data_IF_014844501540
#
_entry.id   IF_014844501540
#
_cell.length_a   1.000
_cell.length_b   1.000
_cell.length_c   1.000
_cell.angle_alpha   90.00
_cell.angle_beta   90.00
_cell.angle_gamma   90.00
#
_symmetry.space_group_name_H-M   'P 1'
#
loop_
_entity.id
_entity.type
_entity.pdbx_description
1 polymer ?
#
# COMPACT_ATOMS: atom_id res chain seq x y z
N UNK A 1 -11.25 -6.34 -17.60
CA UNK A 1 -11.64 -4.74 -16.97
C UNK A 1 -10.99 -4.04 -18.47
N UNK A 2 -11.15 -2.41 -18.27
CA UNK A 2 -10.59 -1.78 -19.03
C UNK A 2 -9.66 -0.79 -18.24
N UNK A 3 -8.33 -0.97 -18.64
CA UNK A 3 -7.12 0.00 -18.39
C UNK A 3 -7.06 1.31 -18.65
N UNK A 4 -6.41 2.13 -17.48
CA UNK A 4 -6.93 3.35 -17.80
C UNK A 4 -5.00 3.67 -17.55
N UNK A 5 -4.38 5.08 -18.92
CA UNK A 5 -2.84 5.52 -18.97
C UNK A 5 -3.35 5.96 -17.26
N UNK A 6 -1.88 6.27 -16.69
CA UNK A 6 -1.69 7.24 -15.46
C UNK A 6 -1.16 8.54 -16.06
N UNK A 7 -2.04 9.42 -16.42
CA UNK A 7 -1.29 10.55 -16.89
C UNK A 7 -0.63 10.17 -18.11
N UNK A 8 1.16 10.98 -18.07
CA UNK A 8 2.29 11.03 -19.14
C UNK A 8 2.96 9.64 -18.35
N UNK A 9 3.11 8.95 -17.10
CA UNK A 9 4.03 8.16 -16.50
C UNK A 9 4.10 6.75 -17.63
N UNK A 10 3.81 6.58 -18.36
CA UNK A 10 3.66 4.99 -19.01
C UNK A 10 2.67 3.94 -18.56
N UNK A 11 2.42 4.03 -16.89
CA UNK A 11 1.66 3.17 -16.41
C UNK A 11 0.68 3.20 -16.87
N UNK A 12 0.06 2.08 -16.69
CA UNK A 12 -1.29 1.77 -16.95
C UNK A 12 -2.29 0.71 -15.61
N UNK A 13 -3.32 1.27 -15.28
CA UNK A 13 -3.77 1.01 -13.89
C UNK A 13 -5.44 0.47 -14.41
N UNK A 14 -5.90 -0.24 -13.59
CA UNK A 14 -7.51 -0.77 -13.49
C UNK A 14 -7.93 0.86 -12.58
N UNK A 15 -9.26 1.24 -13.32
CA UNK A 15 -9.74 2.27 -12.63
C UNK A 15 -9.90 2.22 -11.24
N UNK A 16 -9.28 1.86 -10.29
CA UNK A 16 -9.58 1.77 -8.68
C UNK A 16 -7.82 1.66 -8.10
N UNK A 17 -8.05 2.31 -7.75
CA UNK A 17 -6.79 2.28 -6.39
C UNK A 17 -7.03 1.74 -5.03
N UNK A 18 -6.49 0.97 -4.86
CA UNK A 18 -6.65 0.46 -3.20
C UNK A 18 -5.96 1.23 -2.05
N UNK A 19 -6.28 1.73 -1.60
CA UNK A 19 -5.47 2.52 -0.46
C UNK A 19 -5.32 1.29 1.35
N UNK A 20 -3.76 1.98 0.99
CA UNK A 20 -3.11 0.82 2.25
C UNK A 20 -3.27 1.48 3.41
N UNK A 21 -3.93 2.55 3.82
CA UNK A 21 -4.18 3.34 5.44
C UNK A 21 -4.45 2.53 6.47
N UNK A 22 -5.70 1.74 5.89
CA UNK A 22 -6.08 0.54 7.34
C UNK A 22 -5.59 -0.58 7.05
N UNK A 23 -4.07 -0.96 6.67
CA UNK A 23 -3.08 -1.89 7.02
C UNK A 23 -2.48 -1.67 8.32
N UNK A 24 -2.45 -2.74 9.27
CA UNK A 24 -1.54 -2.46 10.54
C UNK A 24 -2.42 -1.75 11.75
N UNK A 25 -3.43 -1.16 11.74
CA UNK A 25 -4.71 -1.07 12.78
C UNK A 25 -5.68 -1.21 12.59
N UNK A 26 -6.93 -1.07 11.96
CA UNK A 26 -8.05 -1.33 11.60
C UNK A 26 -7.93 -2.97 10.85
N UNK A 27 -7.14 -3.28 9.73
CA UNK A 27 -7.27 -4.72 9.58
C UNK A 27 -5.80 -5.05 10.02
N UNK A 28 -5.67 -6.30 10.49
CA UNK A 28 -4.46 -7.30 10.72
C UNK A 28 -3.87 -7.90 9.59
N UNK A 29 -2.46 -8.20 9.74
CA UNK A 29 -1.48 -8.47 8.62
C UNK A 29 -2.53 -9.47 7.74
N UNK A 30 -3.52 -10.87 8.31
CA UNK A 30 -4.22 -11.65 7.85
C UNK A 30 -5.11 -11.01 6.83
N UNK A 31 -6.09 -10.40 7.10
CA UNK A 31 -7.24 -9.41 6.62
C UNK A 31 -6.68 -8.61 5.52
N UNK A 32 -5.46 -8.13 5.72
CA UNK A 32 -4.43 -7.26 4.84
C UNK A 32 -4.28 -7.87 3.40
N UNK A 33 -3.71 -9.10 4.01
CA UNK A 33 -3.73 -9.83 2.98
C UNK A 33 -4.74 -10.76 1.83
N UNK A 34 -5.41 -10.67 2.87
CA UNK A 34 -7.19 -11.39 1.82
C UNK A 34 -8.02 -10.66 1.24
N UNK A 35 -7.46 -9.38 1.72
CA UNK A 35 -7.96 -7.85 1.12
C UNK A 35 -6.87 -7.88 -0.35
N UNK A 36 -5.80 -7.76 -0.08
CA UNK A 36 -5.08 -7.66 -1.43
C UNK A 36 -4.66 -8.87 -2.18
N UNK A 37 -5.02 -10.37 -1.68
CA UNK A 37 -5.15 -11.31 -2.73
C UNK A 37 -6.25 -11.40 -3.27
N UNK A 38 -7.37 -10.78 -2.61
CA UNK A 38 -8.19 -10.72 -3.68
C UNK A 38 -8.86 -9.08 -4.27
N UNK A 39 -8.13 -8.30 -4.14
CA UNK A 39 -7.73 -7.13 -5.16
C UNK A 39 -7.29 -7.31 -6.28
N UNK A 40 -6.12 -8.35 -6.30
CA UNK A 40 -5.40 -8.57 -7.07
C UNK A 40 -5.86 -10.12 -8.35
N UNK A 41 -7.05 -10.81 -7.68
CA UNK A 41 -7.59 -11.81 -8.01
C UNK A 41 -8.96 -10.95 -9.20
N UNK A 42 -9.09 -10.62 -8.56
CA UNK A 42 -10.23 -9.37 -9.79
C UNK A 42 -9.50 -8.46 -10.63
N UNK A 43 -8.22 -8.20 -10.77
CA UNK A 43 -7.27 -7.84 -12.04
C UNK A 43 -7.02 -6.43 -11.91
N UNK A 44 -7.20 -5.95 -10.53
CA UNK A 44 -7.05 -4.96 -10.24
C UNK A 44 -5.65 -4.84 -9.65
N UNK A 45 -4.80 -3.38 -9.56
CA UNK A 45 -3.69 -3.59 -9.92
C UNK A 45 -2.55 -2.52 -8.94
N UNK A 46 -3.68 -1.39 -8.53
CA UNK A 46 -2.92 -0.28 -7.84
C UNK A 46 -3.23 -0.16 -6.38
N UNK A 47 -1.70 -0.13 -5.73
CA UNK A 47 -1.92 0.16 -4.80
C UNK A 47 -1.04 1.17 -4.04
N UNK A 48 -1.91 1.43 -3.04
CA UNK A 48 -1.19 2.90 -2.51
C UNK A 48 -1.04 2.82 -0.96
N UNK A 49 0.08 3.71 -0.79
CA UNK A 49 0.19 3.69 1.16
C UNK A 49 1.64 4.63 1.14
N UNK A 50 1.94 4.64 2.46
CA UNK A 50 2.80 5.74 2.77
C UNK A 50 3.60 5.46 3.74
N UNK A 51 4.78 6.49 3.89
CA UNK A 51 5.67 6.12 5.08
C UNK A 51 4.72 6.32 6.58
N UNK A 52 4.31 7.25 6.46
CA UNK A 52 3.29 7.88 7.82
C UNK A 52 2.19 7.01 7.97
N UNK A 53 1.73 5.75 7.14
CA UNK A 53 0.91 4.65 7.35
C UNK A 53 1.10 4.11 8.41
N UNK A 54 0.43 3.90 10.16
CA UNK A 54 -0.56 4.64 10.44
C UNK A 54 -0.20 5.33 11.87
N UNK A 55 0.49 6.32 11.53
CA UNK A 55 1.43 7.39 12.83
C UNK A 55 0.24 7.54 13.66
N UNK A 56 -0.95 7.93 12.99
CA UNK A 56 -2.60 8.14 14.47
C UNK A 56 -2.73 7.37 15.35
N UNK A 57 -2.19 5.94 14.94
CA UNK A 57 -3.16 4.85 15.77
C UNK A 57 -1.84 4.58 16.93
N UNK A 58 -2.03 4.88 18.58
CA UNK A 58 -1.40 4.26 19.38
C UNK A 58 -0.95 3.04 19.51
N UNK A 59 0.87 2.56 19.61
CA UNK A 59 1.15 2.13 19.07
C UNK A 59 2.09 1.60 17.94
N UNK A 60 1.89 2.39 17.28
CA UNK A 60 2.17 2.37 15.98
C UNK A 60 3.59 3.46 15.45
N UNK A 61 4.44 3.42 14.60
CA UNK A 61 5.14 4.40 14.14
C UNK A 61 5.21 5.16 13.22
N UNK A 62 4.24 4.25 11.91
CA UNK A 62 4.66 4.50 10.44
C UNK A 62 5.37 3.72 9.95
N UNK A 63 4.58 3.11 8.38
CA UNK A 63 5.49 2.10 8.09
C UNK A 63 4.55 0.90 8.16
N UNK A 64 3.72 0.34 8.48
CA UNK A 64 3.41 -0.81 8.69
C UNK A 64 2.44 -1.21 7.73
N UNK A 65 1.84 0.20 6.85
CA UNK A 65 1.21 -0.59 5.71
C UNK A 65 2.19 -0.81 4.56
N UNK A 66 3.23 0.02 4.56
CA UNK A 66 4.42 -0.72 3.41
C UNK A 66 5.12 -1.82 4.22
N UNK A 67 5.17 -2.31 5.33
CA UNK A 67 5.55 -3.35 6.23
C UNK A 67 4.87 -4.39 5.84
N UNK A 68 3.47 -4.98 5.67
CA UNK A 68 2.37 -5.66 5.76
C UNK A 68 2.67 -5.57 3.91
N UNK A 69 2.44 -4.66 3.17
CA UNK A 69 2.45 -4.92 1.96
C UNK A 69 3.61 -5.51 1.55
N UNK A 70 4.95 -5.37 1.72
CA UNK A 70 6.47 -5.90 1.84
C UNK A 70 6.48 -7.54 1.84
N UNK A 71 5.94 -7.54 3.22
CA UNK A 71 5.53 -9.34 3.53
C UNK A 71 4.66 -9.96 2.64
N UNK A 72 3.14 -9.14 2.25
CA UNK A 72 2.19 -9.64 1.07
C UNK A 72 3.45 -10.05 -0.11
N UNK A 73 3.94 -9.44 -0.66
CA UNK A 73 4.76 -9.58 -2.05
C UNK A 73 5.88 -10.71 -1.26
N UNK A 74 6.61 -10.36 -0.60
CA UNK A 74 7.42 -11.95 0.12
C UNK A 74 6.76 -13.01 -0.44
N UNK A 75 5.26 -13.41 0.37
CA UNK A 75 4.50 -14.14 0.25
C UNK A 75 3.70 -14.79 -0.74
N UNK A 76 3.79 -13.84 -1.90
CA UNK A 76 3.66 -13.82 -3.21
C UNK A 76 4.56 -13.41 -4.12
N UNK A 77 5.36 -14.55 -4.41
CA UNK A 77 6.43 -13.81 -5.21
C UNK A 77 6.07 -13.37 -6.79
N UNK A 78 4.97 -13.92 -7.26
CA UNK A 78 4.56 -13.59 -8.73
C UNK A 78 4.11 -11.98 -8.67
N UNK A 79 3.40 -11.96 -7.20
CA UNK A 79 2.54 -10.94 -7.17
C UNK A 79 3.50 -9.07 -7.62
N UNK A 80 4.56 -9.10 -7.22
CA UNK A 80 5.44 -7.72 -7.34
C UNK A 80 4.95 -7.42 -9.13
N UNK A 81 5.10 -8.61 -10.05
CA UNK A 81 4.88 -8.01 -11.52
C UNK A 81 3.79 -7.79 -11.84
N UNK A 82 2.40 -7.83 -10.89
CA UNK A 82 1.16 -7.46 -11.41
C UNK A 82 0.92 -6.43 -10.39
N UNK A 83 1.47 -5.88 -9.86
CA UNK A 83 0.94 -4.32 -8.83
C UNK A 83 2.01 -3.34 -9.01
N UNK A 84 1.04 -1.78 -9.39
CA UNK A 84 1.78 -0.84 -8.96
C UNK A 84 1.66 -0.36 -8.01
N UNK A 85 2.31 -0.06 -7.56
CA UNK A 85 2.59 0.66 -5.89
C UNK A 85 3.32 1.89 -5.60
N UNK A 86 2.30 2.76 -5.40
CA UNK A 86 2.85 3.89 -5.09
C UNK A 86 2.87 4.31 -3.79
N UNK A 87 3.82 4.99 -3.24
CA UNK A 87 3.93 5.86 -1.45
C UNK A 87 4.33 7.19 -1.64
N UNK A 88 4.18 7.73 -0.63
CA UNK A 88 4.11 8.79 -0.03
C UNK A 88 5.03 8.92 1.07
N UNK A 89 6.06 10.72 0.96
CA UNK A 89 6.92 10.50 1.88
C UNK A 89 6.62 12.39 2.91
N UNK A 90 7.20 13.17 3.19
CA UNK A 90 6.74 14.13 4.04
C UNK A 90 5.98 14.65 4.68
N UNK A 91 5.26 13.52 5.52
CA UNK A 91 3.95 13.78 6.73
C UNK A 91 5.04 13.83 7.90
N UNK A 92 4.79 14.40 8.91
CA UNK A 92 5.33 14.12 10.42
C UNK A 92 5.43 13.06 10.87
N UNK A 93 5.95 12.68 11.16
CA UNK A 93 6.30 10.71 12.12
C UNK A 93 6.27 10.82 13.29
N UNK A 94 5.93 12.05 13.86
CA UNK A 94 5.11 12.06 15.22
C UNK A 94 6.35 11.84 16.10
N UNK A 95 7.46 11.92 15.72
CA UNK A 95 9.01 12.46 16.38
C UNK A 95 9.84 13.33 16.11
N UNK A 96 10.16 13.94 17.13
CA UNK A 96 11.15 15.70 16.52
C UNK A 96 12.52 14.89 15.70
N UNK A 97 12.40 16.28 15.03
CA UNK A 97 12.91 15.93 14.20
C UNK A 97 13.02 14.95 12.62
N UNK A 98 12.05 14.17 12.76
CA UNK A 98 11.77 13.30 11.81
C UNK A 98 10.74 13.61 11.04
N UNK A 99 10.93 13.77 9.63
CA UNK A 99 9.97 13.99 8.51
C UNK A 99 9.68 12.12 7.65
N UNK A 100 8.81 12.27 7.43
CA UNK A 100 9.03 10.94 6.29
C UNK A 100 9.90 11.76 4.98
N UNK A 101 11.04 10.96 4.51
CA UNK A 101 11.85 11.35 3.97
C UNK A 101 11.72 12.65 3.85
#
# INVERSE_FOLDING_TARGET
>A
MQMRQLGNTGLSIAPLVLGGNVFGWTLDEKGSFDVLDAFVAHGFNAIDTADSYSTWVSGNSGGESETIIGKWLKARPDARNKVVIFTKVGSDMGKPGRKGL
#
